data_IF_246474046031
#
_entry.id   IF_246474046031
#
_cell.length_a   1.000
_cell.length_b   1.000
_cell.length_c   1.000
_cell.angle_alpha   90.00
_cell.angle_beta   90.00
_cell.angle_gamma   90.00
#
_symmetry.space_group_name_H-M   'P 1'
#
loop_
_entity.id
_entity.type
_entity.pdbx_description
1 polymer ?
#
# COMPACT_ATOMS: atom_id res chain seq x y z
N UNK A 1 -10.29 -4.22 17.59
CA UNK A 1 -10.25 -2.45 17.55
C UNK A 1 -10.98 -2.04 16.97
N UNK A 2 -11.76 -0.84 18.11
CA UNK A 2 -12.51 0.31 17.35
C UNK A 2 -11.84 1.36 16.39
N UNK A 3 -12.69 1.32 15.68
CA UNK A 3 -12.57 2.67 14.34
C UNK A 3 -13.26 3.32 15.23
N UNK A 4 -13.07 4.80 15.63
CA UNK A 4 -13.53 5.75 16.06
C UNK A 4 -14.21 6.85 14.91
N UNK A 5 -15.39 6.52 14.62
CA UNK A 5 -16.00 7.41 13.79
C UNK A 5 -16.14 8.42 14.22
N UNK A 6 -15.99 10.03 13.81
CA UNK A 6 -16.05 11.11 14.28
C UNK A 6 -17.63 12.27 13.79
N UNK A 7 -17.42 10.99 12.85
CA UNK A 7 -19.03 12.00 12.29
C UNK A 7 -19.33 11.48 11.00
N UNK A 8 -20.81 11.26 10.76
CA UNK A 8 -21.07 10.41 9.09
C UNK A 8 -22.59 11.56 9.04
N UNK A 9 -22.10 11.70 7.31
CA UNK A 9 -23.27 12.60 6.79
C UNK A 9 -23.96 11.68 6.30
N UNK A 10 -25.37 11.49 6.07
CA UNK A 10 -25.87 10.91 4.92
C UNK A 10 -27.19 11.35 3.96
N UNK A 11 -26.59 11.61 2.80
CA UNK A 11 -28.38 11.60 2.18
C UNK A 11 -29.30 10.39 2.07
N UNK A 12 -29.91 10.36 1.27
CA UNK A 12 -31.63 9.78 1.66
C UNK A 12 -30.85 8.98 2.32
N UNK A 13 -31.49 8.25 3.59
CA UNK A 13 -31.92 7.35 4.47
C UNK A 13 -31.68 5.80 3.65
N UNK A 14 -31.03 5.14 3.17
CA UNK A 14 -31.28 3.96 2.25
C UNK A 14 -31.14 2.79 3.31
N UNK A 15 -32.01 1.53 3.09
CA UNK A 15 -32.06 0.52 3.96
C UNK A 15 -30.49 -0.18 4.33
N UNK A 16 -29.77 0.28 3.47
CA UNK A 16 -27.93 -0.29 3.98
C UNK A 16 -27.25 1.05 4.98
N UNK A 17 -27.98 2.31 5.04
CA UNK A 17 -27.40 3.44 6.25
C UNK A 17 -28.11 2.98 7.01
N UNK A 18 -29.58 2.34 7.62
CA UNK A 18 -29.74 1.74 9.00
C UNK A 18 -29.14 0.89 9.81
N UNK A 19 -28.21 -0.20 9.28
CA UNK A 19 -27.76 -0.88 9.67
C UNK A 19 -26.03 -0.13 10.38
N UNK A 20 -25.44 0.46 9.47
CA UNK A 20 -24.92 1.37 9.70
C UNK A 20 -24.95 2.19 11.19
N UNK A 21 -25.79 3.32 10.36
CA UNK A 21 -26.52 4.43 11.79
C UNK A 21 -26.44 3.51 13.26
N UNK A 22 -27.29 2.24 13.37
CA UNK A 22 -27.41 1.61 14.66
C UNK A 22 -26.07 0.94 15.11
N UNK A 23 -25.13 1.57 14.46
CA UNK A 23 -23.68 0.85 14.71
C UNK A 23 -23.19 2.42 15.51
N UNK A 24 -23.55 3.24 15.13
CA UNK A 24 -22.90 4.48 15.29
C UNK A 24 -23.35 5.12 16.38
N UNK A 25 -23.45 4.55 17.89
CA UNK A 25 -23.83 4.65 19.04
C UNK A 25 -22.67 5.82 20.04
N UNK A 26 -23.20 6.65 19.94
CA UNK A 26 -22.46 7.91 20.58
C UNK A 26 -21.18 8.64 19.21
N UNK A 27 -21.95 8.40 18.38
CA UNK A 27 -21.24 9.15 17.17
C UNK A 27 -21.98 10.14 16.76
N UNK A 28 -21.77 11.68 16.35
CA UNK A 28 -22.63 12.37 15.55
C UNK A 28 -23.10 12.12 14.08
N UNK A 29 -24.53 11.84 14.00
CA UNK A 29 -25.02 11.47 12.78
C UNK A 29 -25.24 12.65 12.19
N UNK A 30 -25.32 12.64 11.25
CA UNK A 30 -26.24 13.76 10.61
C UNK A 30 -26.53 14.02 9.26
N UNK A 31 -27.81 14.02 8.72
CA UNK A 31 -28.39 13.95 7.55
C UNK A 31 -29.02 15.45 6.87
N UNK A 32 -28.64 15.32 5.61
CA UNK A 32 -29.08 16.42 5.13
C UNK A 32 -29.55 15.92 3.74
N UNK A 33 -30.17 16.90 2.63
CA UNK A 33 -30.68 16.83 1.38
C UNK A 33 -29.14 16.55 0.37
N UNK A 34 -29.61 16.07 -0.72
CA UNK A 34 -28.06 15.81 -1.59
C UNK A 34 -27.61 16.93 -2.18
N UNK A 35 -28.49 18.00 -2.52
CA UNK A 35 -27.86 19.21 -2.58
C UNK A 35 -27.34 20.06 -1.59
N UNK A 36 -27.46 19.81 -0.12
CA UNK A 36 -27.07 20.43 0.69
C UNK A 36 -25.83 19.89 0.70
N UNK A 37 -25.76 18.16 0.79
CA UNK A 37 -24.16 17.76 0.41
C UNK A 37 -23.31 17.90 -0.23
N UNK A 38 -23.59 18.26 -1.41
CA UNK A 38 -22.81 18.63 -2.49
C UNK A 38 -22.60 19.83 -2.56
N UNK A 39 -22.98 20.62 -1.55
CA UNK A 39 -22.76 21.97 -1.26
C UNK A 39 -21.44 22.16 -0.66
N UNK A 40 -21.86 21.48 0.86
CA UNK A 40 -20.60 21.64 1.72
C UNK A 40 -19.28 20.01 1.28
N UNK A 41 -19.35 19.66 0.58
CA UNK A 41 -18.27 18.89 0.20
C UNK A 41 -17.72 19.09 -1.56
N UNK A 42 -18.51 19.97 -1.81
CA UNK A 42 -18.27 20.90 -3.50
C UNK A 42 -18.13 19.59 -4.35
N UNK A 43 -18.69 18.49 -4.31
CA UNK A 43 -18.72 17.18 -5.07
C UNK A 43 -20.08 16.59 -4.82
N UNK A 44 -20.53 16.32 -5.81
CA UNK A 44 -21.90 15.24 -5.62
C UNK A 44 -21.52 13.77 -5.25
N UNK A 45 -22.49 13.48 -4.09
CA UNK A 45 -22.14 12.08 -3.33
C UNK A 45 -22.83 10.86 -4.03
N UNK A 46 -22.16 10.54 -4.87
CA UNK A 46 -22.79 9.42 -5.86
C UNK A 46 -23.23 7.89 -5.01
N UNK A 47 -22.57 7.89 -3.38
CA UNK A 47 -23.05 7.12 -2.32
C UNK A 47 -23.84 7.72 -1.56
N UNK A 48 -23.87 8.61 -1.32
CA UNK A 48 -25.01 9.40 -0.25
C UNK A 48 -24.54 9.42 1.19
N UNK A 49 -22.89 8.76 1.51
CA UNK A 49 -22.43 8.59 2.70
C UNK A 49 -20.73 9.04 2.57
N UNK A 50 -20.25 9.87 3.95
CA UNK A 50 -19.38 10.85 4.09
C UNK A 50 -18.85 10.43 5.71
N UNK A 51 -17.70 10.27 5.70
CA UNK A 51 -17.32 9.09 7.52
C UNK A 51 -16.25 10.08 7.50
N UNK A 52 -15.83 10.97 8.36
CA UNK A 52 -14.81 11.13 9.58
C UNK A 52 -13.69 9.94 10.02
N UNK A 53 -12.87 9.61 10.40
CA UNK A 53 -12.31 9.16 10.94
C UNK A 53 -10.82 9.34 11.39
N UNK A 54 -10.51 9.08 12.53
CA UNK A 54 -9.15 8.72 13.27
C UNK A 54 -7.82 7.98 12.45
N UNK A 55 -7.19 8.49 12.33
CA UNK A 55 -5.94 7.87 11.48
C UNK A 55 -5.18 6.37 12.89
N UNK A 56 -5.69 5.39 12.09
CA UNK A 56 -5.01 4.14 13.50
C UNK A 56 -3.26 4.42 13.12
N UNK A 57 -2.89 4.51 14.79
CA UNK A 57 -1.40 4.37 14.98
C UNK A 57 -0.77 3.98 14.28
N UNK A 58 0.64 4.08 13.51
CA UNK A 58 1.43 3.49 12.41
C UNK A 58 2.08 2.18 13.18
N UNK A 59 1.90 1.01 12.60
CA UNK A 59 2.45 -0.14 12.77
C UNK A 59 3.72 -0.34 12.87
N UNK A 60 4.53 -1.06 12.90
CA UNK A 60 6.17 -1.19 12.58
C UNK A 60 5.81 -2.41 11.97
N UNK A 61 7.03 -2.80 10.92
CA UNK A 61 7.47 -3.76 9.83
C UNK A 61 7.27 -4.77 10.38
N UNK A 62 8.02 -5.05 11.93
CA UNK A 62 8.05 -6.17 12.87
C UNK A 62 6.61 -6.61 13.51
N UNK A 63 5.73 -5.70 13.91
CA UNK A 63 4.64 -5.96 14.28
C UNK A 63 2.98 -6.55 13.04
N UNK A 64 4.05 -5.93 12.11
CA UNK A 64 3.10 -6.59 10.58
C UNK A 64 3.61 -7.77 10.03
N UNK A 65 4.85 -7.80 10.10
CA UNK A 65 5.53 -9.13 9.56
C UNK A 65 5.30 -10.42 10.61
N UNK A 66 4.95 -10.17 12.02
CA UNK A 66 5.27 -11.46 12.71
C UNK A 66 4.45 -12.87 12.28
N UNK A 67 3.61 -12.85 11.81
CA UNK A 67 3.00 -14.37 11.22
C UNK A 67 3.19 -14.30 10.16
N UNK A 68 2.93 -12.80 9.18
CA UNK A 68 3.05 -13.02 7.98
C UNK A 68 3.98 -14.24 7.23
N UNK A 69 3.55 -14.62 5.99
CA UNK A 69 4.48 -15.30 5.37
C UNK A 69 4.22 -15.48 3.90
N UNK A 70 3.65 -14.72 3.61
CA UNK A 70 3.14 -13.97 2.10
C UNK A 70 3.27 -12.20 1.89
N UNK A 71 4.08 -11.67 1.86
CA UNK A 71 3.90 -9.89 1.89
C UNK A 71 4.14 -9.61 0.65
N UNK A 72 3.39 -8.57 0.54
CA UNK A 72 4.19 -7.35 -0.35
C UNK A 72 4.55 -6.13 -0.20
N UNK A 73 5.62 -5.84 -1.16
CA UNK A 73 6.33 -4.66 -0.82
C UNK A 73 6.07 -3.67 -1.81
N UNK A 74 5.85 -2.48 -1.83
CA UNK A 74 5.74 -1.45 -2.78
C UNK A 74 6.75 -0.39 -2.77
N UNK A 75 7.78 -0.50 -3.95
CA UNK A 75 8.77 0.95 -3.94
C UNK A 75 8.18 1.90 -4.90
N UNK A 76 8.06 2.92 -3.88
CA UNK A 76 8.12 4.08 -4.85
C UNK A 76 6.81 4.38 -6.06
N UNK A 77 5.60 3.33 -5.40
CA UNK A 77 4.45 3.40 -5.70
C UNK A 77 3.38 4.58 -5.80
N UNK A 78 3.65 5.65 -6.00
CA UNK A 78 2.85 7.12 -6.06
C UNK A 78 1.97 7.00 -6.30
N UNK A 79 1.17 6.28 -7.76
CA UNK A 79 -0.14 6.52 -7.70
C UNK A 79 -1.19 5.85 -6.90
N UNK A 80 -2.16 7.07 -6.42
CA UNK A 80 -2.78 6.13 -5.17
C UNK A 80 -4.19 5.20 -5.86
N UNK A 81 -4.34 5.47 -6.74
CA UNK A 81 -4.99 4.30 -7.76
C UNK A 81 -4.37 3.07 -7.82
N UNK A 82 -3.09 2.52 -8.07
CA UNK A 82 -2.34 1.49 -7.80
C UNK A 82 -2.32 0.70 -6.98
N UNK A 83 -2.23 1.83 -5.83
CA UNK A 83 -1.84 1.50 -4.21
C UNK A 83 -2.87 0.69 -3.86
N UNK A 84 -4.19 0.86 -4.50
CA UNK A 84 -5.52 1.13 -3.77
C UNK A 84 -6.20 -0.54 -4.50
N UNK A 85 -5.79 -0.65 -5.91
CA UNK A 85 -5.57 -2.03 -6.54
C UNK A 85 -5.28 -2.91 -6.49
N UNK A 86 -3.49 -2.70 -5.70
CA UNK A 86 -2.91 -3.98 -5.02
C UNK A 86 -3.54 -4.19 -3.90
N UNK A 87 -3.90 -3.40 -2.64
CA UNK A 87 -4.50 -4.05 -1.59
C UNK A 87 -5.62 -4.52 -2.30
N UNK A 88 -6.60 -4.32 -2.95
CA UNK A 88 -7.52 -5.17 -3.44
C UNK A 88 -7.13 -6.32 -3.40
N UNK A 89 -6.21 -6.83 -5.03
CA UNK A 89 -5.28 -7.88 -5.11
C UNK A 89 -4.78 -8.87 -4.15
N UNK A 90 -4.31 -7.69 -3.13
CA UNK A 90 -3.49 -8.61 -1.47
C UNK A 90 -4.74 -8.89 -0.79
N UNK A 91 -5.97 -8.30 -0.35
CA UNK A 91 -6.79 -8.98 0.21
C UNK A 91 -7.46 -10.65 -0.42
N UNK A 92 -7.91 -10.25 -1.95
CA UNK A 92 -8.66 -11.12 -2.81
C UNK A 92 -7.48 -12.20 -3.00
N UNK A 93 -6.10 -12.39 -2.87
CA UNK A 93 -5.43 -13.45 -3.04
C UNK A 93 -4.24 -13.73 -1.59
N UNK A 94 -4.52 -13.51 -0.44
CA UNK A 94 -4.26 -14.03 0.58
C UNK A 94 -2.85 -13.92 1.18
N UNK A 95 -2.60 -12.65 0.88
CA UNK A 95 -1.42 -11.32 0.61
C UNK A 95 -1.85 -11.60 2.49
N UNK A 96 -0.76 -11.53 3.34
CA UNK A 96 -0.98 -11.41 5.35
C UNK A 96 -0.16 -9.97 5.22
N UNK A 97 0.23 -9.12 4.27
CA UNK A 97 0.98 -7.81 4.40
C UNK A 97 1.10 -7.23 3.61
N UNK A 98 0.76 -5.90 3.61
CA UNK A 98 1.41 -4.62 2.41
C UNK A 98 2.90 -3.43 3.00
N UNK A 99 3.80 -3.92 2.60
CA UNK A 99 4.79 -2.63 3.08
C UNK A 99 4.97 -1.68 2.07
N UNK A 100 5.37 -0.40 2.61
CA UNK A 100 5.61 0.44 1.47
C UNK A 100 6.63 1.43 2.00
N UNK A 101 7.49 1.58 1.08
CA UNK A 101 8.35 2.37 1.03
C UNK A 101 7.81 4.14 1.34
N UNK A 102 8.82 4.71 2.50
CA UNK A 102 8.00 6.34 2.45
C UNK A 102 7.79 7.56 1.55
N UNK A 103 8.27 7.08 -0.30
CA UNK A 103 7.84 8.03 -0.87
C UNK A 103 6.33 7.54 -1.38
N UNK A 104 6.06 5.94 -1.17
CA UNK A 104 4.27 5.94 -2.01
C UNK A 104 3.31 6.05 -1.20
N UNK A 105 2.62 6.67 -2.55
CA UNK A 105 1.19 7.20 -2.21
C UNK A 105 0.40 6.65 -0.96
N UNK A 106 -0.16 7.14 0.26
CA UNK A 106 -0.87 6.90 1.25
C UNK A 106 -2.24 6.16 1.15
N UNK A 107 -2.03 4.52 1.33
CA UNK A 107 -3.26 3.97 1.39
C UNK A 107 -4.48 4.30 2.08
N UNK A 108 -4.30 5.37 3.04
CA UNK A 108 -5.52 5.93 3.21
C UNK A 108 -5.93 6.86 2.54
N UNK A 109 -5.22 7.37 1.38
CA UNK A 109 -6.01 8.55 0.25
C UNK A 109 -7.27 8.27 0.11
N UNK A 110 -8.15 9.19 0.12
CA UNK A 110 -9.35 9.06 -0.42
C UNK A 110 -10.04 8.51 -1.60
N UNK A 111 -8.96 7.69 -2.80
CA UNK A 111 -8.71 7.61 -3.85
C UNK A 111 -8.62 6.20 -3.62
N UNK A 112 -7.56 6.02 -3.11
CA UNK A 112 -6.41 4.46 -2.23
C UNK A 112 -7.80 3.55 -1.55
N UNK A 113 -8.56 4.33 -0.91
CA UNK A 113 -9.31 3.83 -0.13
C UNK A 113 -10.56 3.25 -1.29
N UNK A 114 -10.96 4.15 -2.01
CA UNK A 114 -12.58 3.77 -3.01
C UNK A 114 -11.48 2.60 -3.76
N UNK A 115 -10.68 3.12 -4.16
CA UNK A 115 -10.14 1.79 -5.28
C UNK A 115 -9.76 0.48 -4.91
N UNK A 116 -9.79 0.42 -3.31
CA UNK A 116 -9.52 -0.81 -3.03
C UNK A 116 -10.47 -1.24 -2.90
N UNK A 117 -11.96 -0.44 -2.24
CA UNK A 117 -13.19 -1.29 -2.03
C UNK A 117 -12.98 -1.02 -0.16
N UNK A 118 -12.46 -0.36 0.58
CA UNK A 118 -12.26 -0.69 1.71
C UNK A 118 -11.35 -1.86 1.86
N UNK A 119 -10.04 -2.58 1.08
CA UNK A 119 -9.30 -3.45 1.93
C UNK A 119 -8.04 -3.16 2.14
N UNK A 120 -7.90 -1.36 2.15
CA UNK A 120 -6.60 -0.87 2.95
C UNK A 120 -7.15 -1.19 4.56
N UNK A 121 -8.42 -1.71 4.93
CA UNK A 121 -8.35 -1.41 6.51
C UNK A 121 -8.21 -3.35 6.90
N UNK A 122 -8.08 -4.08 6.17
CA UNK A 122 -8.76 -5.57 6.09
C UNK A 122 -7.45 -6.22 6.07
N UNK A 123 -6.25 -5.54 5.11
CA UNK A 123 -4.83 -6.12 4.70
C UNK A 123 -4.06 -5.61 5.68
N UNK A 124 -3.44 -5.93 7.06
CA UNK A 124 -2.27 -5.19 7.69
C UNK A 124 -1.01 -4.65 6.79
N UNK A 125 -0.85 -3.50 7.23
CA UNK A 125 0.09 -2.65 6.47
C UNK A 125 1.29 -1.72 7.33
N UNK A 126 2.46 -1.41 6.60
CA UNK A 126 3.41 -0.33 7.51
C UNK A 126 4.21 0.30 6.55
N UNK A 127 4.35 1.37 6.87
CA UNK A 127 5.43 1.82 6.23
C UNK A 127 7.03 1.85 6.83
N UNK A 128 7.94 1.35 6.22
CA UNK A 128 9.38 1.32 5.93
C UNK A 128 10.02 2.52 6.96
N UNK A 129 10.36 2.47 7.80
CA UNK A 129 11.11 3.68 8.25
C UNK A 129 11.96 4.02 7.61
N UNK A 130 12.29 5.74 7.83
CA UNK A 130 12.93 6.78 6.91
C UNK A 130 14.60 6.68 7.69
N UNK A 131 15.33 6.28 6.85
CA UNK A 131 16.80 6.47 7.07
C UNK A 131 17.15 7.53 6.47
N UNK A 132 17.66 8.63 7.44
CA UNK A 132 18.38 9.76 6.39
C UNK A 132 19.96 9.05 6.32
N UNK A 133 20.38 8.86 5.04
CA UNK A 133 21.91 8.46 4.50
C UNK A 133 22.58 9.99 5.01
N UNK A 134 22.96 9.30 6.50
CA UNK A 134 24.33 10.62 6.39
C UNK A 134 25.60 10.25 5.57
N UNK A 135 26.61 11.53 5.41
CA UNK A 135 27.64 11.09 4.58
C UNK A 135 28.58 10.52 4.59
N UNK A 136 28.16 9.51 5.62
CA UNK A 136 28.93 8.54 6.38
C UNK A 136 28.42 6.64 6.52
N UNK A 137 27.83 6.93 5.65
CA UNK A 137 27.25 5.90 4.89
C UNK A 137 26.32 5.24 6.64
N UNK A 138 25.93 5.99 7.84
CA UNK A 138 25.91 5.60 8.81
C UNK A 138 24.01 5.92 8.99
N UNK A 139 23.60 4.89 9.18
CA UNK A 139 21.85 4.90 9.13
C UNK A 139 21.25 5.28 10.72
N UNK A 140 20.83 6.89 10.68
CA UNK A 140 19.87 7.44 11.85
C UNK A 140 18.35 7.20 11.66
N UNK A 141 17.88 6.80 12.96
CA UNK A 141 16.48 7.31 12.98
C UNK A 141 15.71 8.13 12.65
N UNK A 142 15.16 8.76 11.63
CA UNK A 142 14.40 10.55 11.55
C UNK A 142 13.58 9.77 11.97
N UNK A 143 13.11 10.56 13.34
CA UNK A 143 12.12 10.86 13.94
C UNK A 143 10.90 11.26 13.25
N UNK A 144 9.51 10.35 14.14
CA UNK A 144 8.32 10.64 13.55
C UNK A 144 7.40 11.75 13.64
N UNK A 145 8.22 12.79 13.54
CA UNK A 145 7.31 14.73 13.56
C UNK A 145 7.59 15.48 12.75
N UNK A 146 7.21 15.08 11.54
CA UNK A 146 7.04 16.03 10.28
C UNK A 146 5.95 16.03 10.17
N UNK A 147 5.32 17.23 10.54
CA UNK A 147 4.00 17.98 10.44
C UNK A 147 4.11 17.69 8.61
N UNK A 148 2.68 16.51 8.01
CA UNK A 148 2.28 16.87 7.25
C UNK A 148 0.75 18.28 6.95
N UNK A 149 1.77 19.45 6.68
CA UNK A 149 0.83 20.80 6.47
C UNK A 149 0.38 20.22 5.11
N UNK A 150 -1.29 20.56 4.69
CA UNK A 150 -1.65 20.11 3.84
C UNK A 150 -2.07 21.11 2.57
N UNK A 151 -0.51 22.02 2.24
CA UNK A 151 -0.58 23.03 1.60
C UNK A 151 0.32 23.00 0.32
N UNK A 152 1.29 22.38 -0.14
CA UNK A 152 2.59 22.62 -1.39
C UNK A 152 2.25 21.25 -2.15
N UNK A 153 1.93 21.58 -3.42
CA UNK A 153 1.31 21.01 -4.86
C UNK A 153 2.76 20.82 -5.69
N UNK A 154 4.02 21.58 -4.55
CA UNK A 154 5.53 21.50 -5.44
C UNK A 154 6.38 20.89 -5.15
N UNK A 155 6.55 19.53 -4.78
CA UNK A 155 7.53 18.86 -4.29
C UNK A 155 7.85 18.07 -5.89
N UNK A 156 8.65 19.33 -6.89
CA UNK A 156 9.67 18.83 -7.83
C UNK A 156 10.91 18.60 -7.62
N UNK A 157 11.34 18.76 -6.80
CA UNK A 157 12.90 18.35 -6.57
C UNK A 157 13.04 16.66 -6.80
N UNK A 158 13.42 16.88 -7.72
CA UNK A 158 14.57 15.38 -8.11
C UNK A 158 15.68 15.13 -7.63
N UNK A 159 16.15 16.35 -6.53
CA UNK A 159 17.40 16.02 -6.31
C UNK A 159 16.94 15.81 -4.62
N UNK A 160 16.36 15.67 -4.17
CA UNK A 160 16.09 15.18 -2.43
C UNK A 160 17.09 14.03 -1.61
N UNK A 161 17.46 13.99 -0.99
CA UNK A 161 18.26 12.79 -0.43
C UNK A 161 17.66 11.52 -0.14
N UNK A 162 18.18 10.54 -0.98
CA UNK A 162 17.64 8.97 -1.02
C UNK A 162 17.29 8.61 0.12
N UNK A 163 16.21 8.73 0.36
CA UNK A 163 15.75 8.11 1.70
C UNK A 163 15.69 6.70 1.18
N UNK A 164 16.83 5.76 1.76
CA UNK A 164 16.92 3.93 1.73
C UNK A 164 16.06 3.68 2.45
N UNK A 165 15.36 2.71 2.12
CA UNK A 165 14.63 1.44 3.03
C UNK A 165 15.98 0.11 3.26
N UNK A 166 15.34 -0.22 3.94
CA UNK A 166 16.20 -1.46 4.48
C UNK A 166 15.72 -2.91 4.16
N UNK A 167 16.01 -3.52 2.97
CA UNK A 167 15.58 -4.93 2.97
C UNK A 167 15.73 -5.98 3.93
N UNK A 168 16.93 -5.65 4.24
CA UNK A 168 17.46 -6.63 5.37
C UNK A 168 16.64 -6.67 6.57
N UNK A 169 15.61 -5.87 7.21
CA UNK A 169 14.72 -6.49 7.97
C UNK A 169 14.03 -7.09 7.53
N UNK A 170 13.56 -7.26 6.31
CA UNK A 170 12.98 -8.70 6.23
C UNK A 170 13.97 -9.83 6.08
N UNK A 171 15.05 -9.69 6.10
CA UNK A 171 15.80 -11.48 6.09
C UNK A 171 15.91 -11.28 7.34
N UNK A 172 16.31 -10.21 8.13
CA UNK A 172 16.39 -10.78 9.40
C UNK A 172 15.51 -11.35 10.06
N UNK A 173 13.81 -10.99 9.69
CA UNK A 173 12.38 -11.66 10.00
C UNK A 173 12.23 -13.12 9.48
N UNK A 174 13.15 -13.58 8.52
CA UNK A 174 13.04 -14.57 7.97
C UNK A 174 12.42 -14.79 6.46
N UNK A 175 12.37 -13.89 5.55
CA UNK A 175 12.00 -13.57 4.59
C UNK A 175 12.82 -13.02 3.54
N UNK A 176 12.38 -14.72 2.32
CA UNK A 176 13.23 -14.75 1.23
C UNK A 176 12.51 -13.63 0.22
N UNK A 177 13.37 -12.41 -0.28
CA UNK A 177 13.07 -11.68 -1.06
C UNK A 177 12.44 -12.00 -2.56
N UNK A 178 11.68 -11.68 -2.82
CA UNK A 178 11.65 -11.59 -5.13
C UNK A 178 11.47 -10.03 -5.42
N UNK A 179 12.70 -10.00 -6.20
CA UNK A 179 12.47 -8.56 -6.81
C UNK A 179 11.28 -8.82 -8.10
N UNK A 180 10.22 -8.45 -8.46
CA UNK A 180 9.61 -8.46 -9.56
C UNK A 180 10.42 -7.60 -10.71
N UNK A 181 11.64 -7.80 -11.58
CA UNK A 181 12.17 -7.44 -12.58
C UNK A 181 12.66 -8.14 -13.60
N UNK A 182 12.85 -7.08 -14.47
CA UNK A 182 13.43 -8.12 -15.89
C UNK A 182 14.78 -7.74 -16.26
N UNK A 183 15.77 -9.01 -15.06
CA UNK A 183 16.99 -8.92 -15.87
C UNK A 183 17.68 -10.36 -16.69
N UNK A 184 18.81 -10.24 -16.85
CA UNK A 184 19.28 -11.46 -17.61
C UNK A 184 18.97 -12.81 -17.05
N UNK A 185 19.13 -12.86 -15.84
CA UNK A 185 19.22 -13.46 -14.47
C UNK A 185 18.06 -13.76 -13.84
N UNK A 186 16.92 -13.01 -14.55
CA UNK A 186 15.69 -13.54 -13.81
C UNK A 186 14.47 -14.79 -13.84
N UNK A 187 14.24 -15.36 -13.02
CA UNK A 187 13.73 -16.80 -13.14
C UNK A 187 12.22 -16.48 -13.05
N UNK A 188 11.42 -17.50 -13.95
CA UNK A 188 10.62 -17.32 -14.01
C UNK A 188 9.22 -17.37 -13.00
N UNK A 189 8.22 -16.94 -13.17
CA UNK A 189 7.42 -16.80 -11.46
C UNK A 189 6.77 -18.00 -11.28
N UNK A 190 6.96 -18.90 -12.63
CA UNK A 190 5.97 -20.18 -11.86
C UNK A 190 7.27 -21.36 -11.62
N UNK A 191 8.71 -20.93 -11.06
CA UNK A 191 9.42 -21.65 -10.59
C UNK A 191 9.28 -22.10 -9.14
N UNK A 192 9.38 -23.70 -9.41
CA UNK A 192 9.02 -24.38 -7.72
C UNK A 192 9.99 -23.99 -7.00
N UNK A 193 10.94 -23.21 -6.84
CA UNK A 193 11.65 -22.59 -5.79
C UNK A 193 11.31 -21.65 -4.91
N UNK A 194 10.58 -20.73 -6.07
CA UNK A 194 9.64 -19.49 -5.09
C UNK A 194 8.46 -19.89 -4.42
N UNK A 195 7.96 -21.37 -4.68
CA UNK A 195 6.76 -21.95 -3.61
C UNK A 195 7.17 -22.45 -2.89
N UNK A 196 8.50 -23.22 -2.47
CA UNK A 196 9.18 -23.86 -1.74
C UNK A 196 9.69 -23.10 -0.21
N UNK A 197 9.67 -21.72 -0.48
CA UNK A 197 9.89 -20.61 0.30
C UNK A 197 8.98 -20.86 1.35
N UNK A 198 8.99 -20.94 2.84
CA UNK A 198 8.26 -20.88 4.41
C UNK A 198 7.59 -19.06 4.12
N UNK A 199 8.74 -18.07 3.64
CA UNK A 199 8.26 -17.08 3.99
C UNK A 199 8.56 -16.05 2.61
N UNK A 200 7.35 -15.55 2.35
CA UNK A 200 8.42 -14.57 1.02
C UNK A 200 7.99 -13.34 0.34
N UNK A 201 8.83 -12.57 0.14
CA UNK A 201 8.42 -10.75 0.27
C UNK A 201 8.87 -10.89 -1.00
N UNK A 202 7.43 -10.36 -1.79
CA UNK A 202 7.53 -9.75 -3.38
C UNK A 202 7.09 -8.52 -3.30
N UNK A 203 8.67 -7.91 -3.55
CA UNK A 203 8.31 -6.48 -3.95
C UNK A 203 8.34 -5.89 -5.41
N UNK A 204 7.98 -4.73 -5.58
CA UNK A 204 6.98 -4.37 -6.39
C UNK A 204 7.35 -2.70 -6.44
N UNK A 205 7.93 -2.60 -8.04
CA UNK A 205 8.49 -1.06 -8.08
C UNK A 205 7.47 -0.53 -8.93
N UNK A 206 7.71 1.35 -8.81
CA UNK A 206 6.96 1.87 -9.53
C UNK A 206 6.34 1.95 -11.11
N UNK A 207 5.84 2.41 -11.46
CA UNK A 207 5.77 2.42 -13.26
C UNK A 207 6.71 3.25 -13.83
N UNK A 208 6.96 2.72 -15.08
CA UNK A 208 7.93 3.29 -15.98
C UNK A 208 9.72 3.16 -15.57
N UNK A 209 10.30 3.57 -14.02
CA UNK A 209 11.61 3.01 -13.56
C UNK A 209 11.62 1.82 -12.81
N UNK A 210 10.68 1.05 -12.90
CA UNK A 210 10.68 -0.03 -11.70
C UNK A 210 11.18 -0.45 -10.60
N UNK A 211 11.87 -1.02 -10.14
CA UNK A 211 12.96 -0.84 -9.03
C UNK A 211 14.21 -0.73 -9.01
N UNK A 212 14.21 -0.20 -7.76
CA UNK A 212 16.10 0.26 -8.42
C UNK A 212 16.97 -0.28 -8.15
N UNK A 213 18.50 -0.30 -8.54
CA UNK A 213 19.06 -1.46 -9.01
C UNK A 213 19.37 -1.82 -7.73
N UNK A 214 20.00 -1.33 -6.63
CA UNK A 214 20.47 -1.56 -5.17
C UNK A 214 19.22 -2.45 -4.36
N UNK A 215 17.99 -2.34 -4.67
CA UNK A 215 16.72 -2.89 -4.52
C UNK A 215 17.11 -4.38 -5.32
N UNK A 216 16.95 -4.89 -6.23
CA UNK A 216 16.94 -5.83 -7.17
C UNK A 216 18.95 -6.69 -6.73
N UNK A 217 19.63 -6.33 -6.57
CA UNK A 217 21.08 -6.62 -6.06
C UNK A 217 20.67 -7.33 -4.69
N UNK A 218 20.13 -6.63 -3.94
CA UNK A 218 19.41 -7.33 -2.49
C UNK A 218 18.74 -8.31 -2.07
N UNK A 219 18.13 -8.56 -3.26
CA UNK A 219 16.89 -9.49 -3.11
C UNK A 219 17.52 -10.80 -3.25
N UNK A 220 16.88 -11.91 -2.96
CA UNK A 220 17.66 -12.87 -3.06
C UNK A 220 16.85 -13.76 -4.42
N UNK A 221 16.01 -13.19 -4.90
CA UNK A 221 15.23 -13.89 -6.48
C UNK A 221 15.20 -12.55 -7.26
N UNK A 222 15.82 -12.40 -8.42
CA UNK A 222 14.84 -11.23 -9.62
C UNK A 222 14.08 -12.30 -10.16
N UNK A 223 12.56 -11.85 -10.67
CA UNK A 223 11.60 -12.83 -10.72
C UNK A 223 11.05 -11.87 -12.01
N UNK A 224 10.80 -12.83 -13.30
CA UNK A 224 9.91 -12.38 -14.80
C UNK A 224 8.52 -13.03 -14.34
N UNK A 225 7.61 -12.03 -15.25
CA UNK A 225 6.20 -13.18 -15.38
C UNK A 225 6.78 -13.12 -17.14
N UNK A 226 6.79 -14.13 -17.38
CA UNK A 226 7.00 -14.50 -19.14
C UNK A 226 5.54 -13.62 -19.83
N UNK A 227 6.34 -12.72 -20.77
CA UNK A 227 5.43 -12.15 -21.42
C UNK A 227 5.26 -12.66 -23.05
N UNK A 228 4.70 -11.98 -24.20
CA UNK A 228 4.97 -12.43 -25.05
C UNK A 228 4.75 -11.21 -26.21
N UNK A 229 4.68 -11.03 -27.33
CA UNK A 229 4.61 -10.07 -28.71
C UNK A 229 5.65 -8.85 -28.11
N UNK A 230 6.79 -9.50 -27.65
CA UNK A 230 7.39 -8.00 -27.01
C UNK A 230 7.04 -6.99 -26.07
N UNK A 231 5.99 -7.15 -25.51
CA UNK A 231 5.21 -6.75 -24.07
C UNK A 231 6.66 -6.82 -22.90
N UNK A 232 7.18 -5.64 -22.62
CA UNK A 232 8.37 -5.77 -21.48
C UNK A 232 7.41 -5.63 -20.15
N UNK A 233 6.45 -5.06 -19.95
CA UNK A 233 6.08 -4.61 -18.49
C UNK A 233 4.46 -4.84 -18.59
N UNK A 234 4.19 -4.78 -17.09
CA UNK A 234 2.50 -4.48 -17.03
C UNK A 234 2.03 -3.73 -16.18
N UNK A 235 1.07 -2.94 -16.07
CA UNK A 235 0.90 -1.94 -14.74
C UNK A 235 1.05 -2.44 -13.51
N UNK A 236 1.64 -1.76 -12.58
CA UNK A 236 2.14 -2.57 -11.20
C UNK A 236 0.70 -3.73 -10.24
N UNK A 237 -0.39 -2.70 -10.63
CA UNK A 237 -1.24 -3.19 -10.14
C UNK A 237 -1.67 -4.51 -10.88
N UNK A 238 -1.65 -4.71 -12.13
CA UNK A 238 -1.82 -6.00 -12.68
C UNK A 238 -0.62 -6.98 -12.53
N UNK A 239 0.41 -6.60 -12.63
CA UNK A 239 1.50 -7.51 -12.46
C UNK A 239 1.45 -7.80 -11.01
N UNK A 240 1.41 -7.08 -10.08
CA UNK A 240 0.76 -7.53 -8.11
C UNK A 240 -0.34 -8.31 -8.35
N UNK A 241 -1.28 -8.29 -9.26
CA UNK A 241 -2.37 -9.60 -9.34
C UNK A 241 -2.10 -10.87 -9.58
N UNK A 242 -1.06 -10.97 -11.05
CA UNK A 242 -0.51 -12.11 -11.09
C UNK A 242 0.65 -12.93 -10.29
N UNK A 243 1.69 -12.29 -9.44
CA UNK A 243 2.36 -12.61 -8.84
C UNK A 243 1.59 -12.75 -7.13
N UNK A 244 0.91 -12.27 -6.83
CA UNK A 244 0.16 -12.88 -5.89
C UNK A 244 -0.73 -14.21 -5.73
N UNK A 245 -1.68 -13.98 -7.19
CA UNK A 245 -2.49 -15.72 -7.67
C UNK A 245 -1.42 -16.82 -7.74
N UNK A 246 -0.10 -16.53 -8.26
CA UNK A 246 0.98 -17.47 -8.58
C UNK A 246 1.74 -17.62 -7.02
N UNK A 247 1.85 -16.83 -6.37
CA UNK A 247 3.34 -16.99 -5.29
C UNK A 247 2.09 -16.86 -4.03
N UNK A 248 1.19 -16.86 -3.69
CA UNK A 248 0.46 -16.76 -2.35
C UNK A 248 0.02 -18.27 -2.45
N UNK A 249 0.16 -18.96 -3.34
CA UNK A 249 -0.86 -20.59 -2.77
C UNK A 249 -0.30 -21.45 -1.97
#
# INVERSE_FOLDING_TARGET
RRMIFFSCIFGRVTLLAGGIIERCQNIPVYTAEFDLLTKLTGFALTRGTLCAMYRPKPRSVEEVCRDARRVAVLEDVVNPTNVGAIFRSAAALHMDAVLLTPACSNPLYRRAIRVSMGTVFQVPWAYFPKYNVGSDNTFSDASLHDKCDSSDQNCNDRNSSVYKYNIDVLHKLGFKTCAMALTDDSVSIDDPVLHSEERLAIVLGTEGDGLHEQTIDSCDYTVKIPMSHGVDSLNVAAASAVAFWELAK
#
